data_IF_625071288164
#
_entry.id   IF_625071288164
#
_cell.length_a   1.000
_cell.length_b   1.000
_cell.length_c   1.000
_cell.angle_alpha   90.00
_cell.angle_beta   90.00
_cell.angle_gamma   90.00
#
_symmetry.space_group_name_H-M   'P 1'
#
loop_
_entity.id
_entity.type
_entity.pdbx_description
1 polymer ?
#
# COMPACT_ATOMS: atom_id res chain seq x y z
N UNK A 1 -50.40 5.43 -15.09
CA UNK A 1 -48.91 5.05 -15.69
C UNK A 1 -47.76 5.59 -14.42
N UNK A 2 -47.50 4.57 -14.22
CA UNK A 2 -46.35 4.65 -12.92
C UNK A 2 -45.08 4.53 -13.94
N UNK A 3 -43.98 5.70 -13.09
CA UNK A 3 -42.91 5.97 -13.95
C UNK A 3 -42.06 4.73 -13.08
N UNK A 4 -41.07 3.97 -13.76
CA UNK A 4 -40.00 3.05 -13.33
C UNK A 4 -38.71 3.73 -12.54
N UNK A 5 -39.17 3.31 -11.44
CA UNK A 5 -37.86 3.68 -9.86
C UNK A 5 -36.57 3.06 -10.85
N UNK A 6 -35.67 4.59 -10.02
CA UNK A 6 -34.48 4.50 -10.32
C UNK A 6 -33.87 2.96 -10.16
N UNK A 7 -32.72 2.25 -10.57
CA UNK A 7 -31.81 1.50 -10.00
C UNK A 7 -30.61 2.24 -9.46
N UNK A 8 -30.61 1.98 -8.21
CA UNK A 8 -29.37 2.08 -7.16
C UNK A 8 -29.32 3.13 -6.59
N UNK A 9 -30.02 3.19 -5.90
CA UNK A 9 -29.82 3.99 -4.34
C UNK A 9 -29.44 2.35 -3.05
N UNK A 10 -28.12 1.97 -3.38
CA UNK A 10 -27.71 1.24 -2.95
C UNK A 10 -27.26 1.41 -1.18
N UNK A 11 -28.24 1.08 -0.23
CA UNK A 11 -28.10 0.90 1.12
C UNK A 11 -27.26 0.65 1.73
N UNK A 12 -26.36 1.08 2.73
CA UNK A 12 -24.78 0.61 3.42
C UNK A 12 -25.41 -0.34 3.68
N UNK A 13 -24.78 -1.66 3.50
CA UNK A 13 -25.31 -3.06 4.45
C UNK A 13 -25.27 -4.00 3.83
N UNK A 14 -26.53 -3.78 2.71
CA UNK A 14 -27.46 -4.91 2.26
C UNK A 14 -25.87 -5.60 0.46
N UNK A 15 -25.12 -6.26 1.24
CA UNK A 15 -24.21 -7.13 -0.39
C UNK A 15 -25.20 -8.70 -0.40
N UNK A 16 -25.64 -8.11 -1.66
CA UNK A 16 -25.78 -8.85 -2.63
C UNK A 16 -24.88 -9.72 -3.10
N UNK A 17 -24.72 -11.21 -3.19
CA UNK A 17 -24.11 -12.10 -3.38
C UNK A 17 -23.93 -11.97 -4.93
N UNK A 18 -22.86 -11.87 -5.41
CA UNK A 18 -22.66 -11.64 -7.13
C UNK A 18 -23.07 -13.03 -7.72
N UNK A 19 -23.71 -12.72 -8.89
CA UNK A 19 -23.56 -14.16 -9.51
C UNK A 19 -22.71 -15.10 -9.82
N UNK A 20 -22.76 -16.23 -9.80
CA UNK A 20 -21.83 -17.76 -9.97
C UNK A 20 -21.24 -17.07 -11.52
N UNK A 21 -20.21 -17.35 -11.41
CA UNK A 21 -19.35 -17.18 -12.84
C UNK A 21 -19.61 -18.19 -13.79
N UNK A 22 -19.82 -18.37 -14.72
CA UNK A 22 -20.53 -18.56 -16.12
C UNK A 22 -19.90 -20.22 -16.11
N UNK A 23 -20.53 -20.84 -16.46
CA UNK A 23 -19.49 -22.13 -16.67
C UNK A 23 -19.09 -22.43 -18.27
N UNK A 24 -17.50 -22.98 -18.23
CA UNK A 24 -16.68 -22.31 -18.99
C UNK A 24 -15.71 -20.61 -18.70
N UNK A 25 -16.44 -20.21 -18.52
CA UNK A 25 -15.36 -18.76 -18.06
C UNK A 25 -14.33 -18.78 -16.93
N UNK A 26 -13.38 -18.29 -17.69
CA UNK A 26 -11.84 -18.37 -16.78
C UNK A 26 -11.79 -16.14 -16.18
N UNK A 27 -11.41 -16.35 -14.97
CA UNK A 27 -11.12 -14.98 -14.22
C UNK A 27 -9.76 -15.01 -14.84
N UNK A 28 -9.58 -13.81 -15.50
CA UNK A 28 -8.36 -13.12 -15.50
C UNK A 28 -8.26 -11.78 -15.03
N UNK A 29 -6.98 -11.98 -14.23
CA UNK A 29 -6.72 -11.04 -12.59
C UNK A 29 -6.18 -9.69 -13.78
N UNK A 30 -6.28 -8.94 -13.24
CA UNK A 30 -5.86 -7.31 -13.42
C UNK A 30 -4.49 -7.37 -12.67
N UNK A 31 -3.53 -6.25 -13.14
CA UNK A 31 -2.30 -5.92 -12.32
C UNK A 31 -3.15 -4.90 -11.62
N UNK A 32 -3.09 -4.74 -9.68
CA UNK A 32 -3.20 -4.21 -9.27
C UNK A 32 -3.03 -2.40 -9.22
N UNK A 33 -4.09 -2.05 -9.22
CA UNK A 33 -4.16 -0.50 -9.49
C UNK A 33 -3.35 0.34 -8.51
N UNK A 34 -1.98 1.07 -8.35
CA UNK A 34 -1.00 1.47 -7.79
C UNK A 34 -1.92 3.17 -7.43
N UNK A 35 -1.66 3.48 -6.25
CA UNK A 35 -1.41 4.69 -6.39
C UNK A 35 -0.56 5.41 -6.86
N UNK A 36 -0.87 7.00 -7.77
CA UNK A 36 0.46 7.61 -7.93
C UNK A 36 0.58 8.01 -7.00
N UNK A 37 2.29 8.14 -7.00
CA UNK A 37 3.07 8.05 -5.64
C UNK A 37 3.43 9.70 -5.60
N UNK A 38 3.14 9.82 -4.47
CA UNK A 38 3.05 11.45 -4.14
C UNK A 38 4.30 12.45 -4.51
N UNK A 39 4.06 13.21 -5.18
CA UNK A 39 4.79 14.10 -5.59
C UNK A 39 6.42 14.57 -4.44
N UNK A 40 5.50 14.80 -3.52
CA UNK A 40 6.35 15.10 -2.65
C UNK A 40 7.18 14.20 -2.08
N UNK A 41 8.87 13.90 -1.85
CA UNK A 41 9.31 13.32 -1.27
C UNK A 41 9.59 12.62 0.17
N UNK A 42 8.29 13.89 0.93
CA UNK A 42 8.26 13.50 2.26
C UNK A 42 7.65 12.38 2.76
N UNK A 43 6.48 11.93 1.86
CA UNK A 43 5.86 10.73 1.77
C UNK A 43 6.26 9.34 1.42
N UNK A 44 7.04 9.12 1.13
CA UNK A 44 7.64 7.92 -0.01
C UNK A 44 6.94 6.29 0.74
N UNK A 45 6.20 6.10 -0.46
CA UNK A 45 5.57 4.80 -0.32
C UNK A 45 6.48 3.50 -1.04
N UNK A 46 6.79 2.24 -0.67
CA UNK A 46 7.03 0.88 -0.42
C UNK A 46 5.88 -0.19 -0.79
N UNK A 47 5.39 -0.50 -2.24
CA UNK A 47 4.84 -1.95 -2.67
C UNK A 47 5.75 -2.81 -2.36
N UNK A 48 5.30 -3.96 -1.46
CA UNK A 48 5.89 -5.42 -1.13
C UNK A 48 5.42 -6.41 -2.05
N UNK A 49 6.00 -6.95 -2.84
CA UNK A 49 5.68 -7.99 -3.75
C UNK A 49 5.85 -9.76 -2.45
N UNK A 50 5.60 -10.66 -2.85
CA UNK A 50 5.82 -11.84 -2.41
C UNK A 50 6.73 -12.02 -3.01
N UNK A 51 7.44 -11.74 -3.76
CA UNK A 51 8.94 -12.25 -4.34
C UNK A 51 9.83 -11.32 -3.39
N UNK A 52 9.65 -10.45 -2.88
CA UNK A 52 10.86 -9.25 -2.39
C UNK A 52 11.09 -9.74 -1.50
N UNK A 53 12.98 -9.31 -1.61
CA UNK A 53 13.57 -10.04 -0.48
C UNK A 53 13.37 -8.95 0.50
N UNK A 54 13.34 -9.70 2.02
CA UNK A 54 12.87 -8.86 3.44
C UNK A 54 14.31 -7.86 3.70
N UNK A 55 15.12 -8.07 3.24
CA UNK A 55 16.52 -6.67 3.34
C UNK A 55 16.58 -6.20 2.55
N UNK A 56 15.99 -6.09 1.49
CA UNK A 56 16.01 -4.99 0.11
C UNK A 56 14.91 -4.09 0.93
N UNK A 57 13.63 -4.58 1.11
CA UNK A 57 12.53 -3.72 1.58
C UNK A 57 13.13 -2.93 2.78
N UNK A 58 13.46 -3.41 3.92
CA UNK A 58 14.35 -2.71 5.34
C UNK A 58 15.73 -1.90 4.31
N UNK A 59 16.48 -2.23 3.86
CA UNK A 59 17.17 -1.27 3.29
C UNK A 59 16.73 0.30 2.22
N UNK A 60 15.78 -0.09 1.80
CA UNK A 60 14.99 0.82 0.57
C UNK A 60 14.33 1.48 2.01
N UNK A 61 13.68 1.44 2.63
CA UNK A 61 13.24 1.98 4.19
C UNK A 61 14.07 2.73 4.80
N UNK A 62 15.07 2.16 4.88
CA UNK A 62 16.51 2.96 5.89
C UNK A 62 16.83 3.89 4.91
N UNK A 63 16.75 3.77 3.80
CA UNK A 63 17.36 5.24 2.66
C UNK A 63 16.76 5.99 2.66
N UNK A 64 15.07 5.61 2.73
CA UNK A 64 14.30 6.87 2.27
C UNK A 64 14.51 7.82 3.60
N UNK A 65 14.72 6.85 5.11
CA UNK A 65 14.86 7.71 6.29
C UNK A 65 15.42 8.42 6.25
N UNK A 66 17.23 8.15 5.98
CA UNK A 66 18.24 8.86 5.70
C UNK A 66 17.95 9.87 5.13
N UNK A 67 17.24 9.89 3.44
CA UNK A 67 17.19 10.62 3.21
C UNK A 67 16.57 11.80 3.23
N UNK A 68 15.65 11.97 3.83
CA UNK A 68 14.70 12.95 4.79
C UNK A 68 15.28 13.64 5.83
N UNK A 69 16.16 12.61 6.56
CA UNK A 69 17.20 12.86 7.88
C UNK A 69 18.15 14.06 6.91
N UNK A 70 18.73 13.85 5.70
CA UNK A 70 19.60 15.32 5.04
C UNK A 70 19.09 16.21 4.15
N UNK A 71 18.19 15.84 4.23
CA UNK A 71 17.17 16.99 3.78
C UNK A 71 16.96 17.77 4.85
N UNK A 72 16.56 17.68 6.26
CA UNK A 72 16.47 18.51 6.74
C UNK A 72 17.95 19.13 7.77
N UNK A 73 18.95 18.11 7.35
CA UNK A 73 20.06 18.25 8.42
C UNK A 73 20.91 18.42 7.86
N UNK A 74 21.99 19.54 7.08
CA UNK A 74 22.94 19.69 6.36
C UNK A 74 24.45 19.80 6.97
N UNK A 75 24.03 19.87 8.32
CA UNK A 75 25.18 19.93 9.00
C UNK A 75 25.96 18.50 10.05
N UNK A 76 24.99 17.20 9.61
CA UNK A 76 25.42 16.01 10.35
C UNK A 76 26.16 14.79 9.36
N UNK A 77 26.73 14.72 7.80
CA UNK A 77 26.79 14.39 6.74
C UNK A 77 27.37 12.56 6.92
N UNK A 78 28.46 12.48 8.08
CA UNK A 78 29.15 11.83 8.19
C UNK A 78 28.84 11.04 9.31
N UNK A 79 27.94 10.93 10.35
CA UNK A 79 27.67 10.17 11.53
C UNK A 79 26.32 9.56 11.05
N UNK A 80 26.29 8.31 11.38
CA UNK A 80 25.09 7.01 11.39
C UNK A 80 23.61 7.49 11.69
N UNK A 81 22.64 6.97 11.15
CA UNK A 81 21.41 7.23 11.71
C UNK A 81 21.09 7.74 12.78
N UNK A 82 21.64 6.67 13.97
CA UNK A 82 21.26 6.36 15.28
C UNK A 82 22.11 7.81 15.82
N UNK A 83 22.90 8.14 15.72
CA UNK A 83 23.72 9.19 15.99
C UNK A 83 22.86 10.93 15.94
N UNK A 84 22.39 10.76 14.23
CA UNK A 84 21.43 11.83 13.72
C UNK A 84 20.57 11.88 14.66
N UNK A 85 19.70 10.94 14.59
CA UNK A 85 18.41 11.02 15.81
C UNK A 85 18.80 11.57 16.75
N UNK A 86 19.51 11.23 17.69
CA UNK A 86 19.95 11.07 19.08
C UNK A 86 20.13 12.82 19.06
N UNK A 87 21.42 13.14 18.01
CA UNK A 87 21.47 14.80 18.36
C UNK A 87 19.90 15.65 18.46
N UNK A 88 18.97 15.05 17.61
CA UNK A 88 18.14 16.25 17.07
C UNK A 88 17.14 15.78 18.71
N UNK A 89 17.20 14.90 18.94
CA UNK A 89 16.65 14.55 20.61
C UNK A 89 16.96 15.52 21.13
N UNK A 90 18.09 15.78 21.48
CA UNK A 90 18.59 17.51 22.67
C UNK A 90 18.26 18.03 22.12
N UNK A 91 18.19 18.58 20.85
CA UNK A 91 17.50 20.05 19.83
C UNK A 91 16.40 20.24 19.59
N UNK A 92 15.46 19.92 21.29
CA UNK A 92 13.70 19.68 20.70
C UNK A 92 12.90 20.48 20.48
N UNK A 93 13.65 21.90 19.91
CA UNK A 93 12.88 23.50 19.96
C UNK A 93 12.22 22.97 18.57
N UNK A 94 12.33 22.49 17.60
CA UNK A 94 11.78 22.38 15.91
C UNK A 94 10.48 21.13 15.88
N UNK A 95 9.68 21.29 15.92
CA UNK A 95 8.45 20.93 15.20
C UNK A 95 8.56 20.51 13.89
N UNK A 96 9.38 21.23 13.04
CA UNK A 96 9.90 20.44 11.86
C UNK A 96 10.77 19.22 11.34
N UNK A 97 11.22 18.68 12.75
CA UNK A 97 11.42 17.27 13.13
C UNK A 97 10.36 15.95 13.37
N UNK A 98 8.95 16.55 12.30
CA UNK A 98 8.01 15.87 12.05
C UNK A 98 8.50 14.79 10.94
N UNK A 99 9.50 14.15 11.08
CA UNK A 99 10.16 13.12 9.95
C UNK A 99 9.54 12.76 8.76
N UNK A 100 10.03 12.23 7.44
CA UNK A 100 9.68 11.87 6.87
C UNK A 100 8.93 10.37 7.52
N UNK A 101 7.75 10.17 7.04
CA UNK A 101 7.11 9.25 7.39
C UNK A 101 7.06 8.71 5.69
N UNK A 102 7.77 7.00 6.37
CA UNK A 102 8.06 5.74 4.74
C UNK A 102 6.56 5.10 4.79
N UNK A 103 5.72 4.44 4.63
CA UNK A 103 4.86 4.17 3.85
C UNK A 103 4.73 2.71 3.42
N UNK A 104 4.99 1.17 4.18
CA UNK A 104 5.01 0.24 3.24
C UNK A 104 3.96 -0.37 3.43
N UNK A 105 3.63 -1.03 2.24
CA UNK A 105 2.05 -1.44 1.75
C UNK A 105 2.49 -2.93 1.08
N UNK A 106 1.66 -3.81 2.03
CA UNK A 106 1.52 -4.90 1.23
C UNK A 106 -0.13 -5.73 1.70
N UNK A 107 -0.10 -6.64 0.29
CA UNK A 107 -1.70 -7.41 -0.14
C UNK A 107 -1.24 -8.45 -0.18
N UNK A 108 -2.41 -9.52 0.34
CA UNK A 108 -2.66 -10.89 -0.20
C UNK A 108 -1.22 -11.35 0.80
N UNK A 109 -0.15 -12.54 0.34
CA UNK A 109 0.84 -13.06 0.24
C UNK A 109 2.12 -12.21 1.35
N UNK A 110 1.63 -11.24 0.82
CA UNK A 110 2.84 -9.91 1.16
C UNK A 110 2.54 -9.50 2.35
N UNK A 111 1.13 -9.39 2.77
CA UNK A 111 1.48 -8.96 4.63
C UNK A 111 2.19 -9.58 5.38
N UNK A 112 2.35 -11.01 5.51
CA UNK A 112 3.04 -11.58 6.76
C UNK A 112 4.81 -11.07 6.62
N UNK A 113 5.43 -10.67 5.19
CA UNK A 113 6.72 -9.92 5.29
C UNK A 113 6.56 -8.64 5.80
N UNK A 114 5.73 -7.89 5.06
CA UNK A 114 5.36 -6.35 5.84
C UNK A 114 5.25 -6.08 7.10
N UNK A 115 4.21 -7.41 7.83
CA UNK A 115 4.59 -7.31 8.97
C UNK A 115 5.88 -7.68 9.54
N UNK A 116 6.68 -8.48 9.48
CA UNK A 116 7.75 -8.89 9.97
C UNK A 116 8.78 -7.85 9.66
N UNK A 117 8.43 -6.45 8.61
CA UNK A 117 9.35 -5.28 8.48
C UNK A 117 9.22 -4.76 9.59
N UNK A 118 7.50 -4.60 9.96
CA UNK A 118 7.28 -3.53 10.52
C UNK A 118 7.87 -3.80 12.79
N UNK A 119 8.41 -5.42 12.94
CA UNK A 119 8.25 -5.66 13.98
C UNK A 119 10.05 -5.45 13.51
N UNK A 120 10.46 -5.82 12.79
CA UNK A 120 12.07 -5.45 12.77
C UNK A 120 12.29 -4.07 12.91
N UNK A 121 11.76 -3.07 12.49
CA UNK A 121 11.62 -1.44 12.50
C UNK A 121 11.45 -1.11 14.45
N UNK A 122 10.24 -1.64 15.00
CA UNK A 122 10.12 -1.32 16.18
C UNK A 122 11.33 -2.22 17.16
N UNK A 123 11.85 -2.80 16.70
CA UNK A 123 13.02 -3.63 17.65
C UNK A 123 14.37 -2.73 17.41
N UNK A 124 14.53 -1.95 16.90
CA UNK A 124 15.87 -0.84 16.42
C UNK A 124 15.67 0.19 17.39
N UNK A 125 14.73 0.77 18.11
CA UNK A 125 14.95 1.74 19.47
C UNK A 125 14.36 3.34 18.52
N UNK A 126 15.06 3.14 17.01
CA UNK A 126 15.19 4.88 16.73
C UNK A 126 13.98 4.76 15.89
N UNK A 127 13.16 4.17 15.46
CA UNK A 127 12.11 4.03 14.85
C UNK A 127 10.53 3.94 15.60
N UNK A 128 9.90 4.88 15.29
CA UNK A 128 7.61 4.95 15.10
C UNK A 128 7.59 3.73 13.96
N UNK A 129 6.67 3.13 14.64
CA UNK A 129 5.74 2.25 13.48
C UNK A 129 4.43 2.31 14.36
N UNK A 130 3.79 2.31 13.18
CA UNK A 130 1.95 2.50 13.40
C UNK A 130 1.62 1.35 11.77
N UNK A 131 0.36 0.70 12.26
CA UNK A 131 -0.01 -0.10 12.00
C UNK A 131 -1.46 0.71 11.15
N UNK A 132 -1.88 -0.01 10.06
CA UNK A 132 -3.16 0.65 9.75
C UNK A 132 -3.98 -0.84 8.33
N UNK A 133 -4.84 -1.34 8.83
CA UNK A 133 -5.44 -2.54 7.84
C UNK A 133 -6.62 -1.55 6.95
N UNK A 134 -6.44 -1.85 5.72
CA UNK A 134 -6.81 -1.37 4.47
C UNK A 134 -7.69 -2.39 3.35
N UNK A 135 -8.99 -1.87 2.98
CA UNK A 135 -9.49 -2.55 1.61
C UNK A 135 -8.97 -2.06 0.25
N UNK A 136 -8.56 -2.68 -0.49
CA UNK A 136 -8.32 -2.47 -1.89
C UNK A 136 -9.16 -2.83 -2.55
N UNK A 137 -9.87 -2.14 -3.76
CA UNK A 137 -10.98 -2.88 -4.71
C UNK A 137 -9.59 -3.09 -6.30
N UNK A 138 -9.84 -4.01 -6.71
CA UNK A 138 -9.08 -4.64 -7.63
C UNK A 138 -10.57 -5.15 -8.80
N UNK A 139 -10.05 -4.44 -10.12
CA UNK A 139 -10.85 -5.20 -11.57
C UNK A 139 -10.81 -6.50 -11.85
N UNK A 140 -11.26 -7.30 -11.89
CA UNK A 140 -10.75 -8.45 -12.69
C UNK A 140 -12.03 -8.69 -13.86
N UNK A 141 -11.33 -9.86 -14.94
CA UNK A 141 -11.95 -9.55 -16.12
C UNK A 141 -12.71 -11.67 -16.01
N UNK A 142 -14.13 -11.90 -16.55
CA UNK A 142 -14.34 -12.98 -16.54
C UNK A 142 -14.42 -12.86 -17.96
N UNK A 143 -13.77 -14.15 -18.68
CA UNK A 143 -13.74 -14.35 -19.98
C UNK A 143 -14.21 -15.68 -20.20
N UNK A 144 -15.26 -15.89 -21.28
CA UNK A 144 -15.41 -17.02 -22.13
C UNK A 144 -14.64 -17.27 -23.16
N UNK A 145 -14.31 -18.88 -23.02
CA UNK A 145 -13.04 -19.30 -23.92
C UNK A 145 -13.56 -19.56 -25.15
N UNK A 146 -15.35 -20.15 -25.82
CA UNK A 146 -15.80 -20.64 -26.85
C UNK A 146 -16.29 -19.27 -27.82
N UNK A 147 -16.19 -18.10 -27.16
CA UNK A 147 -16.74 -16.87 -28.10
C UNK A 147 -15.76 -16.64 -29.32
N UNK A 148 -15.50 -17.49 -30.48
CA UNK A 148 -14.96 -16.99 -31.99
C UNK A 148 -15.07 -15.59 -32.33
N UNK A 149 -15.77 -14.84 -31.41
CA UNK A 149 -16.45 -13.20 -32.24
C UNK A 149 -15.15 -12.11 -32.25
N UNK A 150 -14.59 -12.04 -33.04
CA UNK A 150 -13.46 -11.13 -32.91
C UNK A 150 -14.48 -9.42 -32.85
N UNK A 151 -15.22 -9.52 -32.36
CA UNK A 151 -16.15 -8.29 -31.36
C UNK A 151 -16.90 -8.53 -30.41
N UNK A 152 -16.70 -9.60 -29.85
CA UNK A 152 -17.70 -10.08 -28.32
C UNK A 152 -18.04 -8.90 -27.13
N UNK A 153 -19.23 -8.69 -27.04
CA UNK A 153 -19.63 -7.65 -26.31
C UNK A 153 -19.57 -8.38 -24.64
N UNK A 154 -19.20 -9.84 -24.82
CA UNK A 154 -19.23 -10.84 -22.98
C UNK A 154 -18.28 -10.25 -22.34
N UNK A 155 -17.58 -9.78 -22.81
CA UNK A 155 -16.62 -9.36 -21.20
C UNK A 155 -16.96 -8.76 -19.88
N UNK A 156 -17.36 -9.70 -18.82
CA UNK A 156 -17.48 -9.10 -17.81
C UNK A 156 -16.42 -8.86 -16.98
N UNK A 157 -16.82 -7.52 -15.86
CA UNK A 157 -15.72 -6.99 -15.00
C UNK A 157 -16.19 -7.05 -13.99
N UNK A 158 -15.58 -7.85 -13.05
CA UNK A 158 -15.87 -8.57 -11.70
C UNK A 158 -15.10 -7.37 -10.61
N UNK A 159 -15.59 -6.86 -10.07
CA UNK A 159 -14.79 -6.21 -8.56
C UNK A 159 -14.37 -7.17 -7.51
N UNK A 160 -13.30 -7.13 -7.09
CA UNK A 160 -12.50 -8.15 -6.34
C UNK A 160 -12.36 -6.98 -4.73
N UNK A 161 -12.27 -7.42 -3.37
CA UNK A 161 -11.94 -6.44 -2.66
C UNK A 161 -10.66 -7.45 -2.09
N UNK A 162 -9.66 -7.09 -1.83
CA UNK A 162 -8.57 -7.28 -1.10
C UNK A 162 -8.09 -6.67 -0.09
N UNK A 163 -7.28 -7.38 1.04
CA UNK A 163 -6.66 -7.00 2.53
C UNK A 163 -5.49 -6.11 2.10
N UNK A 164 -5.16 -5.11 2.57
CA UNK A 164 -4.23 -4.48 2.77
C UNK A 164 -3.51 -4.22 3.76
N UNK A 165 -1.72 -4.30 4.44
CA UNK A 165 -1.66 -4.02 5.51
C UNK A 165 -0.57 -2.49 5.01
N UNK A 166 -0.97 -1.49 5.66
CA UNK A 166 -0.06 -0.19 5.20
C UNK A 166 0.78 0.07 7.03
N UNK A 167 1.79 0.25 6.64
CA UNK A 167 3.06 0.35 7.72
C UNK A 167 4.08 1.62 7.60
N UNK A 168 3.31 2.52 8.79
CA UNK A 168 3.95 4.09 8.68
C UNK A 168 4.86 3.44 9.69
N UNK A 169 6.13 3.91 9.12
CA UNK A 169 7.59 4.11 9.98
C UNK A 169 7.67 5.32 9.69
N UNK A 170 8.25 6.06 10.75
CA UNK A 170 9.13 7.43 11.25
C UNK A 170 10.06 7.22 11.98
N UNK A 171 11.02 8.43 11.92
CA UNK A 171 12.10 8.45 13.33
C UNK A 171 11.46 8.98 14.43
N UNK A 172 12.05 8.24 15.76
CA UNK A 172 12.07 8.58 16.42
C UNK A 172 12.04 9.82 17.22
#
# INVERSE_FOLDING_TARGET
>A
MTQPEDPAKLVPGTTGKMPPIPQGAKIQKRPLTRRQLPASSKTPVIYVSSKSPFMSVVKRTRKFLDKALRNNSSSSKNLSLHARVEALKRDSSSEAARGAVVTVMGTGKAIEKTLSVASWFEQQGDCVVKLRTRTIGTVDDVVVEDADDAFGDDNESRLRKLNCLEVAISLK
#
